data_IF_810976976399
#
_entry.id   IF_810976976399
#
_cell.length_a   1.000
_cell.length_b   1.000
_cell.length_c   1.000
_cell.angle_alpha   90.00
_cell.angle_beta   90.00
_cell.angle_gamma   90.00
#
_symmetry.space_group_name_H-M   'P 1'
#
loop_
_entity.id
_entity.type
_entity.pdbx_description
1 polymer ?
#
# COMPACT_ATOMS: atom_id res chain seq x y z
N UNK A 1 -6.34 14.13 -6.31
CA UNK A 1 -8.25 13.93 -5.86
C UNK A 1 -8.23 13.65 -4.71
N UNK A 2 -9.18 13.77 -3.95
CA UNK A 2 -9.58 13.26 -3.13
C UNK A 2 -10.05 12.16 -2.62
N UNK A 3 -9.42 10.75 -1.59
CA UNK A 3 -9.75 9.56 -1.59
C UNK A 3 -10.78 9.25 -0.89
N UNK A 4 -11.80 8.80 -1.09
CA UNK A 4 -13.00 8.76 0.10
C UNK A 4 -12.97 7.27 0.56
N UNK A 5 -12.24 7.71 1.90
CA UNK A 5 -11.73 6.35 2.49
C UNK A 5 -13.47 5.78 3.07
N UNK A 6 -13.89 6.14 3.25
CA UNK A 6 -15.07 5.16 4.14
C UNK A 6 -15.95 4.51 3.24
N UNK A 7 -15.65 4.55 1.69
CA UNK A 7 -16.29 3.42 0.94
C UNK A 7 -15.18 2.77 0.41
N UNK A 8 -13.84 2.49 0.79
CA UNK A 8 -13.19 1.28 0.04
C UNK A 8 -13.31 0.55 1.48
N UNK A 9 -13.91 -0.53 0.77
CA UNK A 9 -14.05 -1.88 1.39
C UNK A 9 -13.00 -3.27 0.53
N UNK A 10 -13.08 -3.18 -0.34
CA UNK A 10 -12.33 -4.03 -1.08
C UNK A 10 -10.76 -3.70 -1.87
N UNK A 11 -9.67 -4.31 -1.51
CA UNK A 11 -8.02 -3.31 -1.92
C UNK A 11 -7.98 -4.85 -2.84
N UNK A 12 -7.59 -4.85 -4.38
CA UNK A 12 -6.98 -5.41 -4.77
C UNK A 12 -5.42 -5.48 -4.75
N UNK A 13 -4.51 -6.70 -4.34
CA UNK A 13 -3.19 -6.02 -4.26
C UNK A 13 -2.28 -6.51 -5.83
N UNK A 14 -1.88 -6.24 -6.51
CA UNK A 14 -1.51 -6.68 -7.78
C UNK A 14 0.18 -7.02 -7.63
N UNK A 15 0.96 -8.04 -8.04
CA UNK A 15 2.31 -7.95 -7.98
C UNK A 15 2.59 -7.85 -9.34
N UNK A 16 3.35 -6.73 -9.99
CA UNK A 16 3.79 -6.15 -11.09
C UNK A 16 4.82 -7.31 -11.64
N UNK A 17 5.69 -7.93 -11.14
CA UNK A 17 6.33 -8.73 -11.49
C UNK A 17 5.65 -10.41 -12.00
N UNK A 18 4.46 -10.60 -11.53
CA UNK A 18 3.05 -11.06 -12.41
C UNK A 18 2.79 -11.39 -13.49
N UNK A 19 1.73 -12.13 -14.46
CA UNK A 19 1.02 -11.40 -15.48
C UNK A 19 0.14 -11.21 -14.79
N UNK A 20 -0.80 -10.26 -14.95
CA UNK A 20 -1.90 -9.55 -15.43
C UNK A 20 -2.60 -11.06 -15.60
N UNK A 21 -3.98 -10.86 -15.23
CA UNK A 21 -5.48 -11.65 -15.51
C UNK A 21 -5.45 -11.32 -17.39
N UNK A 22 -5.36 -11.99 -18.13
CA UNK A 22 -6.24 -11.60 -19.38
C UNK A 22 -7.25 -10.40 -19.61
N UNK A 23 -7.90 -10.49 -18.65
CA UNK A 23 -9.50 -10.10 -18.53
C UNK A 23 -9.60 -9.15 -17.30
N UNK A 24 -9.27 -7.69 -17.45
CA UNK A 24 -9.37 -7.27 -16.17
C UNK A 24 -10.61 -6.81 -15.69
N UNK A 25 -11.63 -7.28 -16.69
CA UNK A 25 -13.35 -7.60 -16.08
C UNK A 25 -13.25 -8.11 -14.34
N UNK A 26 -12.59 -8.68 -14.17
CA UNK A 26 -12.23 -9.20 -13.05
C UNK A 26 -12.38 -8.36 -11.78
N UNK A 27 -11.41 -7.09 -12.18
CA UNK A 27 -11.69 -6.12 -11.35
C UNK A 27 -12.75 -5.18 -11.07
N UNK A 28 -13.91 -5.55 -11.18
CA UNK A 28 -15.26 -4.89 -11.53
C UNK A 28 -15.84 -5.00 -9.92
N UNK A 29 -15.98 -3.68 -8.91
CA UNK A 29 -16.37 -3.79 -8.02
C UNK A 29 -15.19 -4.21 -6.86
N UNK A 30 -14.00 -4.50 -7.44
CA UNK A 30 -12.86 -3.36 -6.16
C UNK A 30 -12.80 -1.95 -5.79
N UNK A 31 -12.74 -1.67 -4.90
CA UNK A 31 -12.32 -0.27 -4.49
C UNK A 31 -11.25 0.97 -4.78
N UNK A 32 -10.02 -0.46 -4.75
CA UNK A 32 -8.78 0.39 -4.96
C UNK A 32 -7.77 -0.81 -5.46
N UNK A 33 -6.82 -0.36 -6.33
CA UNK A 33 -5.77 -0.90 -6.08
C UNK A 33 -4.85 -0.85 -6.03
N UNK A 34 -3.74 -2.01 -5.19
CA UNK A 34 -2.51 -1.25 -4.90
C UNK A 34 -1.17 -2.12 -5.41
N UNK A 35 -0.58 -1.45 -6.04
CA UNK A 35 0.52 -2.23 -7.13
C UNK A 35 1.81 -2.41 -6.64
N UNK A 36 1.88 -3.64 -6.06
CA UNK A 36 3.34 -4.04 -5.03
C UNK A 36 3.91 -5.24 -5.06
N UNK A 37 5.13 -5.43 -5.11
CA UNK A 37 5.86 -6.79 -5.26
C UNK A 37 7.25 -6.38 -4.27
N UNK A 38 7.79 -7.33 -4.08
CA UNK A 38 8.74 -8.01 -3.58
C UNK A 38 10.11 -8.26 -4.87
N UNK A 39 10.07 -9.88 -5.15
CA UNK A 39 10.79 -9.54 -6.17
C UNK A 39 11.01 -9.92 -7.92
N UNK A 40 11.41 -9.08 -8.52
CA UNK A 40 11.01 -9.13 -10.02
C UNK A 40 10.49 -7.71 -10.28
N UNK A 41 10.60 -6.66 -9.18
CA UNK A 41 9.56 -5.95 -9.34
C UNK A 41 10.77 -4.82 -10.27
N UNK A 42 10.14 -4.07 -11.19
CA UNK A 42 10.87 -3.32 -11.85
C UNK A 42 10.11 -1.73 -12.24
N UNK A 43 10.68 -0.80 -12.49
CA UNK A 43 10.32 0.58 -12.83
C UNK A 43 8.89 0.17 -14.02
N UNK A 44 9.40 -0.11 -15.10
CA UNK A 44 8.51 -0.81 -16.38
C UNK A 44 8.06 -1.25 -15.68
N UNK A 45 7.41 -2.82 -15.74
CA UNK A 45 6.60 -3.56 -15.09
C UNK A 45 5.68 -2.92 -14.04
N UNK A 46 5.83 -2.39 -13.14
CA UNK A 46 5.40 -1.12 -12.16
C UNK A 46 4.62 -0.17 -12.66
N UNK A 47 4.87 0.35 -13.90
CA UNK A 47 4.43 1.37 -14.57
C UNK A 47 3.34 0.92 -15.70
N UNK A 48 3.78 -0.18 -16.16
CA UNK A 48 2.77 -1.13 -17.13
C UNK A 48 1.55 -1.57 -16.57
N UNK A 49 1.50 -2.23 -15.36
CA UNK A 49 0.45 -2.56 -14.62
C UNK A 49 -0.23 -1.39 -14.21
N UNK A 50 0.29 -0.41 -13.68
CA UNK A 50 -0.86 0.87 -13.14
C UNK A 50 -1.40 1.41 -14.17
N UNK A 51 -0.38 1.27 -15.26
CA UNK A 51 -1.24 2.22 -16.79
C UNK A 51 -2.33 1.39 -17.07
N UNK A 52 -2.10 -0.12 -16.78
CA UNK A 52 -3.10 -1.34 -17.59
C UNK A 52 -4.73 -1.27 -16.91
N UNK A 53 -4.14 -1.17 -15.46
CA UNK A 53 -5.31 -1.21 -14.37
C UNK A 53 -6.08 0.26 -15.05
N UNK A 54 -5.68 1.52 -14.82
CA UNK A 54 -5.95 2.68 -14.83
C UNK A 54 -6.51 3.05 -15.95
N UNK A 55 -6.58 1.91 -17.10
CA UNK A 55 -6.42 2.56 -18.91
C UNK A 55 -7.96 1.73 -18.35
N UNK A 56 -8.56 0.66 -17.54
CA UNK A 56 -9.23 -0.14 -18.13
C UNK A 56 -10.33 0.29 -16.94
N UNK A 57 -10.00 0.45 -15.45
CA UNK A 57 -11.01 1.48 -14.81
C UNK A 57 -10.16 2.55 -14.23
N UNK A 58 -10.78 3.49 -14.91
CA UNK A 58 -10.11 5.00 -14.33
C UNK A 58 -10.34 6.08 -13.15
N UNK A 59 -11.67 5.02 -12.73
CA UNK A 59 -12.31 5.62 -11.30
C UNK A 59 -12.10 5.00 -10.35
N UNK A 60 -11.45 3.91 -10.38
CA UNK A 60 -10.91 3.05 -9.49
C UNK A 60 -8.72 3.15 -9.35
N UNK A 61 -8.64 4.30 -8.06
CA UNK A 61 -7.47 5.01 -7.78
C UNK A 61 -6.54 3.55 -7.49
N UNK A 62 -5.33 3.98 -7.94
CA UNK A 62 -4.38 3.03 -8.07
C UNK A 62 -3.21 3.07 -7.23
N UNK A 63 -2.77 3.04 -6.05
CA UNK A 63 -1.65 2.98 -5.28
C UNK A 63 -0.75 2.41 -5.84
N UNK A 64 0.53 2.49 -5.76
CA UNK A 64 2.29 2.37 -5.87
C UNK A 64 2.08 1.81 -4.44
N UNK A 65 3.11 0.61 -3.66
CA UNK A 65 3.36 0.52 -2.86
C UNK A 65 5.01 -0.04 -2.89
N UNK A 66 5.93 0.76 -3.55
CA UNK A 66 7.29 0.15 -3.13
C UNK A 66 7.53 -0.32 -2.20
N UNK A 67 8.41 -1.54 -2.64
CA UNK A 67 9.07 -2.42 -1.59
C UNK A 67 10.47 -1.70 -0.73
N UNK A 68 11.08 -1.02 -2.28
CA UNK A 68 12.43 -0.42 -2.02
C UNK A 68 12.66 0.90 -2.85
N UNK A 69 13.59 2.01 -1.90
CA UNK A 69 13.51 3.19 -2.68
C UNK A 69 14.03 2.98 -4.07
N UNK A 70 14.56 2.11 -4.70
CA UNK A 70 15.01 1.93 -6.12
C UNK A 70 13.40 1.59 -6.85
N UNK A 71 12.31 0.95 -6.59
CA UNK A 71 11.46 0.86 -7.34
C UNK A 71 10.91 2.16 -7.38
N UNK A 72 10.91 3.84 -6.99
CA UNK A 72 10.80 4.99 -6.58
C UNK A 72 11.11 6.02 -7.66
N UNK A 73 10.89 5.96 -8.37
CA UNK A 73 10.63 7.05 -9.75
C UNK A 73 9.95 8.42 -9.87
N UNK A 74 10.24 9.68 -10.36
CA UNK A 74 9.34 10.23 -10.77
C UNK A 74 8.30 9.66 -11.78
N UNK A 75 8.30 8.97 -12.76
CA UNK A 75 7.95 8.49 -13.76
C UNK A 75 6.69 7.45 -12.62
N UNK A 76 7.34 6.08 -11.98
CA UNK A 76 5.97 5.76 -10.88
C UNK A 76 5.37 6.72 -10.14
N UNK A 77 5.75 7.90 -9.36
CA UNK A 77 4.83 8.41 -8.56
C UNK A 77 3.58 9.39 -9.61
N UNK A 78 4.58 9.16 -10.82
CA UNK A 78 3.62 11.12 -11.59
C UNK A 78 2.11 9.39 -12.30
N UNK A 79 2.70 8.16 -12.69
CA UNK A 79 1.82 7.45 -13.02
C UNK A 79 0.76 6.45 -11.86
N UNK A 80 0.75 6.73 -10.95
CA UNK A 80 0.16 6.40 -9.56
C UNK A 80 -0.75 7.43 -9.20
N UNK A 81 -1.77 7.42 -8.66
CA UNK A 81 -2.16 8.24 -7.74
C UNK A 81 -1.93 8.22 -6.31
N UNK A 82 -1.40 7.45 -6.10
CA UNK A 82 -0.90 7.91 -4.67
C UNK A 82 -0.01 6.41 -4.22
N UNK A 83 1.35 6.70 -3.75
CA UNK A 83 2.71 6.24 -3.26
C UNK A 83 2.06 5.90 -1.84
N UNK A 84 1.66 4.53 -1.14
CA UNK A 84 1.99 4.16 0.41
C UNK A 84 3.30 3.86 0.87
N UNK A 85 3.31 4.15 1.70
CA UNK A 85 4.70 3.96 2.58
C UNK A 85 4.49 3.40 3.68
N UNK A 86 4.80 2.16 3.87
CA UNK A 86 4.87 1.26 4.92
C UNK A 86 5.69 1.14 6.26
N UNK A 87 5.58 1.78 7.63
CA UNK A 87 5.84 1.69 8.41
C UNK A 87 6.24 0.41 9.19
N UNK A 88 6.78 -0.57 9.62
CA UNK A 88 6.84 -1.85 9.75
C UNK A 88 7.08 -2.05 11.52
N UNK A 89 5.95 -1.86 11.98
CA UNK A 89 6.17 -1.49 13.59
C UNK A 89 7.15 -2.93 14.27
N UNK A 90 6.79 -4.14 14.10
CA UNK A 90 7.13 -5.17 14.42
C UNK A 90 8.55 -5.65 13.78
N UNK A 91 9.03 -5.02 12.90
CA UNK A 91 10.25 -5.29 12.22
C UNK A 91 11.47 -4.73 12.41
N UNK A 92 12.18 -4.98 11.74
CA UNK A 92 13.98 -4.16 11.92
C UNK A 92 13.64 -2.74 11.72
N UNK A 93 15.10 -1.94 12.43
CA UNK A 93 15.33 -0.35 12.26
C UNK A 93 14.86 0.05 10.31
N UNK A 94 15.71 -0.94 9.54
CA UNK A 94 15.43 -0.80 8.17
C UNK A 94 13.98 -0.34 7.99
N UNK A 95 13.33 -1.22 8.21
CA UNK A 95 12.15 -1.21 7.78
C UNK A 95 10.75 -0.71 8.42
N UNK A 96 11.22 -0.20 9.37
CA UNK A 96 10.30 0.59 10.68
C UNK A 96 10.78 1.95 10.58
N UNK A 97 12.08 2.72 9.84
CA UNK A 97 12.04 3.86 9.66
C UNK A 97 13.36 4.29 8.71
N UNK A 98 14.37 3.01 8.70
CA UNK A 98 15.38 3.17 7.56
C UNK A 98 14.93 3.72 6.32
N UNK A 99 13.95 2.82 5.36
CA UNK A 99 13.74 3.05 4.31
C UNK A 99 12.76 4.34 4.28
N UNK A 100 12.11 4.75 5.16
CA UNK A 100 11.89 6.19 4.60
C UNK A 100 12.58 7.16 4.38
N UNK A 101 13.51 7.27 5.30
CA UNK A 101 14.69 7.99 5.29
C UNK A 101 15.50 8.34 4.70
N UNK A 102 15.67 7.23 3.64
CA UNK A 102 16.05 6.96 2.31
C UNK A 102 15.63 7.29 0.86
N UNK A 103 14.00 6.64 1.23
CA UNK A 103 13.39 7.76 0.38
C UNK A 103 13.38 9.05 0.13
N UNK A 104 12.56 9.88 1.01
CA UNK A 104 13.00 11.31 1.51
C UNK A 104 14.28 11.86 1.42
N UNK A 105 15.82 11.30 1.29
CA UNK A 105 16.52 11.75 1.32
C UNK A 105 16.79 11.63 -0.81
N UNK A 106 16.27 10.93 -0.80
CA UNK A 106 16.47 10.44 -2.51
C UNK A 106 15.73 12.19 -3.05
N UNK A 107 14.25 11.68 -2.58
CA UNK A 107 13.17 13.13 -2.55
C UNK A 107 13.83 14.55 -3.09
N UNK A 108 14.34 14.75 -1.76
CA UNK A 108 15.13 15.75 -1.61
C UNK A 108 16.48 15.81 -2.05
N UNK A 109 17.51 15.03 -2.79
CA UNK A 109 18.57 15.18 -3.55
C UNK A 109 18.24 15.68 -4.96
N UNK A 110 16.85 15.25 -5.68
CA UNK A 110 17.07 15.32 -7.16
C UNK A 110 15.85 16.44 -7.26
N UNK A 111 15.74 17.44 -6.96
CA UNK A 111 14.25 18.75 -6.98
C UNK A 111 14.56 19.18 -8.28
N UNK A 112 15.89 19.12 -9.33
CA UNK A 112 15.77 19.51 -10.36
C UNK A 112 15.07 18.17 -11.84
N UNK A 113 15.35 16.96 -11.23
CA UNK A 113 14.97 15.63 -11.91
C UNK A 113 13.09 15.69 -11.93
N UNK A 114 12.58 16.39 -10.86
CA UNK A 114 11.47 16.28 -10.56
C UNK A 114 10.53 17.42 -11.78
N UNK A 115 11.52 18.70 -11.80
CA UNK A 115 11.29 19.61 -12.62
C UNK A 115 11.27 20.07 -14.61
N UNK A 116 11.14 18.58 -15.21
CA UNK A 116 11.16 18.69 -16.28
C UNK A 116 12.02 19.06 -16.96
N UNK A 117 12.54 19.13 -18.56
CA UNK A 117 13.27 19.51 -18.91
C UNK A 117 13.32 20.27 -19.83
N UNK A 118 12.17 21.41 -19.39
CA UNK A 118 11.87 22.29 -20.48
C UNK A 118 11.50 23.96 -20.16
N UNK A 119 12.30 24.06 -19.25
CA UNK A 119 12.54 25.71 -18.73
C UNK A 119 13.69 26.26 -18.54
N UNK A 120 13.66 27.55 -18.85
CA UNK A 120 14.96 28.48 -19.36
C UNK A 120 15.21 28.97 -17.89
N UNK A 121 16.27 29.38 -17.42
CA UNK A 121 17.31 29.51 -16.10
C UNK A 121 17.43 30.75 -15.53
N UNK A 122 16.57 31.29 -14.68
CA UNK A 122 17.67 32.21 -13.54
C UNK A 122 17.20 31.78 -12.19
N UNK A 123 18.28 31.97 -11.21
CA UNK A 123 18.98 31.00 -10.44
C UNK A 123 17.99 31.20 -8.79
N UNK A 124 17.34 31.84 -8.49
CA UNK A 124 16.34 31.97 -7.61
C UNK A 124 15.11 31.46 -8.40
N UNK A 125 14.47 31.34 -9.21
CA UNK A 125 13.71 30.60 -9.71
C UNK A 125 13.07 29.18 -10.12
N UNK A 126 14.49 28.32 -9.98
CA UNK A 126 14.56 26.86 -10.12
C UNK A 126 14.37 26.83 -8.83
N UNK A 127 15.32 27.55 -7.36
CA UNK A 127 14.85 26.62 -6.08
C UNK A 127 13.46 27.07 -5.71
N UNK A 128 12.70 27.83 -6.08
CA UNK A 128 11.40 28.02 -5.22
C UNK A 128 10.74 26.99 -6.27
N UNK A 129 10.56 26.53 -7.05
CA UNK A 129 9.87 25.52 -8.05
C UNK A 129 10.42 24.17 -7.80
N UNK A 130 11.22 23.75 -6.81
CA UNK A 130 12.13 22.47 -6.73
C UNK A 130 11.63 21.99 -5.79
N UNK A 131 11.28 23.08 -4.69
CA UNK A 131 10.43 23.01 -3.26
C UNK A 131 9.00 22.62 -3.32
N UNK A 132 7.98 23.52 -4.36
CA UNK A 132 7.04 23.25 -5.25
C UNK A 132 6.78 22.19 -5.53
N UNK A 133 7.53 21.19 -6.62
CA UNK A 133 7.62 20.22 -6.80
C UNK A 133 7.65 19.22 -5.87
N UNK A 134 8.53 18.91 -4.71
CA UNK A 134 8.87 18.29 -3.79
C UNK A 134 7.56 18.37 -2.76
N UNK A 135 6.92 19.33 -2.57
CA UNK A 135 5.84 19.60 -1.95
C UNK A 135 4.33 18.74 -2.42
N UNK A 136 5.01 18.77 -4.12
CA UNK A 136 3.17 18.28 -4.56
C UNK A 136 4.08 16.57 -4.75
N UNK A 137 4.90 16.32 -4.54
CA UNK A 137 5.69 15.13 -4.66
C UNK A 137 4.97 14.49 -3.40
N UNK A 138 5.17 15.01 -2.12
CA UNK A 138 5.08 14.61 -1.18
C UNK A 138 3.35 14.75 -0.79
N UNK A 139 2.82 15.11 -1.22
CA UNK A 139 1.17 15.25 -1.27
C UNK A 139 0.59 13.73 -1.57
N UNK A 140 1.14 12.93 -2.52
CA UNK A 140 1.07 11.82 -3.38
C UNK A 140 1.48 11.01 -2.03
N UNK A 141 2.19 10.67 -1.14
CA UNK A 141 2.54 10.08 0.05
C UNK A 141 1.32 9.71 0.85
N UNK A 142 1.76 8.61 0.90
CA UNK A 142 0.68 8.14 2.05
C UNK A 142 1.18 6.98 2.99
N UNK A 143 1.58 7.12 4.70
CA UNK A 143 1.72 6.96 5.79
C UNK A 143 0.78 5.17 5.73
N UNK A 144 1.24 4.45 6.23
CA UNK A 144 0.97 3.33 6.55
C UNK A 144 1.43 2.41 7.79
N UNK A 145 0.97 2.53 8.95
CA UNK A 145 1.12 1.70 9.86
C UNK A 145 0.73 0.33 9.40
N UNK A 146 2.21 -0.67 10.06
CA UNK A 146 2.27 -2.05 9.26
C UNK A 146 2.39 -2.95 10.69
N UNK A 147 1.77 -3.85 10.66
CA UNK A 147 2.04 -5.05 11.49
C UNK A 147 2.13 -6.28 11.16
N UNK A 148 3.54 -6.75 10.56
CA UNK A 148 3.61 -8.71 9.89
C UNK A 148 3.27 -9.40 11.07
N UNK A 149 2.84 -10.23 10.88
CA UNK A 149 1.72 -11.77 11.22
C UNK A 149 1.85 -12.82 11.61
N UNK A 150 2.53 -13.22 10.06
CA UNK A 150 2.47 -14.50 9.66
C UNK A 150 4.62 -14.26 9.40
N UNK A 151 4.93 -15.21 10.41
CA UNK A 151 6.60 -15.63 10.03
C UNK A 151 7.17 -16.31 9.62
N UNK A 152 6.32 -17.44 8.55
CA UNK A 152 6.66 -17.49 7.35
C UNK A 152 6.74 -17.60 6.03
N UNK A 153 6.36 -16.00 6.05
CA UNK A 153 5.95 -15.00 4.69
C UNK A 153 7.17 -14.30 4.59
N UNK A 154 7.16 -14.16 3.19
CA UNK A 154 8.51 -13.45 2.51
C UNK A 154 8.26 -11.61 3.32
N UNK A 155 7.11 -11.50 4.04
CA UNK A 155 7.34 -10.06 4.40
C UNK A 155 7.82 -10.23 5.62
N UNK A 156 7.84 -10.98 6.08
CA UNK A 156 7.84 -11.55 7.70
C UNK A 156 9.97 -11.32 7.93
N UNK A 157 10.53 -12.43 6.51
CA UNK A 157 11.89 -12.82 6.46
C UNK A 157 12.70 -11.42 5.96
N UNK A 158 11.99 -10.21 5.28
CA UNK A 158 12.72 -9.23 4.81
C UNK A 158 12.63 -8.00 5.74
N UNK A 159 11.21 -7.97 6.55
CA UNK A 159 11.18 -7.36 7.23
C UNK A 159 11.99 -7.24 8.81
N UNK A 160 12.47 -8.61 8.91
CA UNK A 160 13.26 -8.49 9.85
C UNK A 160 12.64 -9.01 11.17
N UNK A 161 11.17 -9.58 10.61
CA UNK A 161 10.12 -10.04 11.53
C UNK A 161 10.17 -11.11 12.43
N UNK A 162 10.71 -11.33 13.57
CA UNK A 162 11.16 -12.78 14.46
C UNK A 162 10.05 -13.49 15.47
N UNK A 163 9.43 -12.35 15.29
CA UNK A 163 8.23 -12.41 16.40
C UNK A 163 7.23 -11.85 16.27
N UNK A 164 5.82 -12.54 16.30
CA UNK A 164 4.28 -11.94 16.22
C UNK A 164 3.72 -11.08 17.61
N UNK A 165 3.15 -9.81 16.94
CA UNK A 165 2.41 -9.01 18.14
C UNK A 165 1.23 -9.55 18.44
N UNK A 166 0.64 -9.97 20.00
CA UNK A 166 -0.50 -10.14 20.57
C UNK A 166 -1.17 -9.15 20.50
N UNK A 167 -2.82 -9.97 20.05
CA UNK A 167 -3.82 -8.55 19.85
C UNK A 167 -3.62 -7.13 20.71
N UNK A 168 -2.89 -7.24 22.34
CA UNK A 168 -2.70 -5.88 22.43
C UNK A 168 -2.13 -4.99 22.35
N UNK A 169 -1.04 -5.73 21.57
CA UNK A 169 0.38 -5.05 21.30
C UNK A 169 -0.29 -4.67 19.30
N UNK A 170 -1.06 -5.03 19.21
CA UNK A 170 -1.96 -4.95 17.50
C UNK A 170 -2.55 -3.80 17.94
N UNK A 171 -3.22 -3.74 19.39
CA UNK A 171 -3.61 -2.52 19.20
C UNK A 171 -2.77 -1.60 19.72
N UNK A 172 -1.93 -1.58 20.45
CA UNK A 172 -0.87 -0.34 20.89
C UNK A 172 -0.40 0.63 19.81
N UNK A 173 -0.14 -0.11 18.56
CA UNK A 173 0.13 -0.59 17.45
C UNK A 173 -0.77 0.32 16.52
N UNK A 174 -1.95 -0.03 16.49
CA UNK A 174 -3.55 0.86 16.12
C UNK A 174 -3.24 2.64 16.49
N UNK A 175 -3.60 2.29 17.51
CA UNK A 175 -3.49 3.67 18.70
C UNK A 175 -2.19 4.69 18.36
N UNK A 176 -0.67 3.81 18.04
CA UNK A 176 -0.04 4.46 18.00
C UNK A 176 0.52 5.06 16.44
N UNK A 177 -0.33 4.46 15.53
CA UNK A 177 -0.97 4.85 14.07
C UNK A 177 -1.84 6.45 14.06
N UNK A 178 -2.64 5.78 14.38
CA UNK A 178 -3.72 6.92 14.98
C UNK A 178 -3.25 8.56 15.49
N UNK A 179 -2.77 8.13 16.89
CA UNK A 179 -2.70 9.18 17.55
C UNK A 179 -1.09 10.18 17.53
N UNK A 180 -0.04 9.11 16.89
CA UNK A 180 0.88 9.70 17.30
C UNK A 180 1.76 9.64 15.71
N UNK A 181 1.35 8.81 14.94
CA UNK A 181 2.17 8.60 13.59
C UNK A 181 0.52 9.50 12.72
N UNK A 182 -0.45 9.80 12.94
CA UNK A 182 -1.96 10.16 11.55
C UNK A 182 -1.59 9.78 10.67
N UNK A 183 -1.07 8.39 10.49
CA UNK A 183 -0.98 7.24 9.44
C UNK A 183 -2.48 7.37 8.78
N UNK A 184 -3.01 7.25 7.70
CA UNK A 184 -4.24 7.35 7.48
C UNK A 184 -4.77 5.95 7.21
N UNK A 185 -3.73 4.97 6.94
CA UNK A 185 -3.67 3.17 6.88
C UNK A 185 -3.03 2.83 8.15
N UNK A 186 -3.31 1.73 8.84
CA UNK A 186 -3.39 0.78 9.54
C UNK A 186 -2.94 -0.42 8.72
N UNK A 187 -2.44 -1.24 8.81
CA UNK A 187 -2.65 -2.72 7.82
C UNK A 187 -2.21 -3.87 9.09
N UNK A 188 -2.85 -4.82 8.82
CA UNK A 188 -2.43 -5.87 9.65
C UNK A 188 -1.93 -6.97 8.44
N UNK A 189 -0.48 -7.37 8.53
CA UNK A 189 -0.56 -8.36 7.60
C UNK A 189 -0.46 -9.60 7.97
N UNK A 190 -1.18 -10.87 7.64
CA UNK A 190 -0.65 -12.43 7.35
C UNK A 190 -0.61 -12.88 6.18
N UNK A 191 0.13 -12.17 4.83
CA UNK A 191 0.58 -12.92 3.67
C UNK A 191 0.46 -14.29 3.56
N UNK A 192 0.17 -14.67 2.98
CA UNK A 192 0.21 -16.43 2.46
C UNK A 192 -0.76 -17.05 3.78
N UNK A 193 -1.45 -16.56 4.50
CA UNK A 193 -2.56 -17.30 5.29
C UNK A 193 -3.68 -16.69 5.88
N UNK A 194 -4.46 -17.30 6.29
CA UNK A 194 -5.58 -16.62 6.77
C UNK A 194 -5.33 -16.28 8.89
N UNK A 195 -5.55 -15.16 9.01
CA UNK A 195 -5.04 -15.11 10.31
C UNK A 195 -6.10 -14.79 11.49
N UNK A 196 -6.96 -14.99 10.78
CA UNK A 196 -8.72 -14.94 11.86
C UNK A 196 -8.94 -13.62 12.31
N UNK A 197 -9.63 -12.76 13.19
CA UNK A 197 -10.02 -11.84 13.31
C UNK A 197 -9.89 -10.74 14.83
N UNK A 198 -8.98 -11.71 15.59
CA UNK A 198 -8.46 -11.28 16.97
C UNK A 198 -8.01 -9.94 17.18
N UNK A 199 -6.68 -9.48 15.78
CA UNK A 199 -6.44 -8.45 15.97
C UNK A 199 -6.97 -7.46 15.41
N UNK A 200 -7.80 -7.49 14.43
CA UNK A 200 -8.43 -6.81 13.43
C UNK A 200 -9.62 -6.16 14.85
N UNK A 201 -10.57 -7.23 15.46
CA UNK A 201 -11.16 -6.86 16.85
C UNK A 201 -10.57 -5.68 18.05
N UNK A 202 -8.76 -6.01 17.89
CA UNK A 202 -8.10 -5.27 18.66
C UNK A 202 -8.02 -4.20 18.04
N UNK A 203 -7.71 -4.16 17.20
CA UNK A 203 -6.96 -2.36 16.70
C UNK A 203 -8.32 -2.09 15.92
N UNK A 204 -9.30 -2.08 15.96
CA UNK A 204 -10.87 -1.36 15.34
C UNK A 204 -11.40 -0.49 17.12
N UNK A 205 -10.64 -0.75 18.05
CA UNK A 205 -11.22 -0.04 19.41
C UNK A 205 -10.74 1.00 19.39
N UNK A 206 -9.78 1.39 18.43
CA UNK A 206 -8.58 2.86 18.43
C UNK A 206 -8.64 3.58 17.44
N UNK A 207 -9.34 2.90 16.63
CA UNK A 207 -9.00 3.49 15.11
C UNK A 207 -10.41 4.78 14.53
N UNK A 208 -10.46 5.83 14.42
CA UNK A 208 -11.64 6.47 14.52
C UNK A 208 -11.39 7.08 12.53
N UNK A 209 -10.24 7.29 12.76
CA UNK A 209 -9.81 8.26 10.97
C UNK A 209 -8.64 7.81 10.44
N UNK A 210 -8.03 6.44 10.94
CA UNK A 210 -7.19 5.69 10.63
C UNK A 210 -7.86 4.51 9.80
N UNK A 211 -7.55 4.36 8.02
CA UNK A 211 -8.63 2.64 8.06
C UNK A 211 -7.93 1.85 8.59
N UNK A 212 -8.57 0.98 8.94
CA UNK A 212 -8.05 -0.37 9.55
C UNK A 212 -8.07 -1.23 8.31
N UNK A 213 -7.11 -1.76 7.45
CA UNK A 213 -6.56 -2.57 6.58
C UNK A 213 -6.11 -3.99 6.63
N UNK A 214 -6.94 -4.79 6.16
CA UNK A 214 -6.41 -6.37 7.11
C UNK A 214 -5.94 -7.12 5.41
N UNK A 215 -4.95 -7.60 5.32
CA UNK A 215 -4.24 -8.64 4.14
C UNK A 215 -3.93 -9.77 4.41
N UNK A 216 -4.38 -10.91 3.89
CA UNK A 216 -3.85 -12.13 4.14
C UNK A 216 -4.64 -13.61 3.98
N UNK A 217 -4.63 -14.16 3.11
CA UNK A 217 -5.00 -16.00 3.17
C UNK A 217 -6.64 -15.45 2.74
N UNK A 218 -7.44 -14.40 2.16
CA UNK A 218 -8.35 -14.18 1.94
C UNK A 218 -8.94 -14.95 0.47
N UNK A 219 -9.66 -15.72 0.04
CA UNK A 219 -9.89 -16.73 -0.79
C UNK A 219 -11.63 -17.15 -1.11
N UNK A 220 -12.28 -16.10 -0.42
CA UNK A 220 -13.64 -16.39 -0.73
C UNK A 220 -14.49 -15.87 0.51
N UNK A 221 -15.88 -15.59 0.19
CA UNK A 221 -16.66 -14.58 0.98
C UNK A 221 -16.36 -14.79 2.37
N UNK A 222 -16.95 -15.93 3.25
CA UNK A 222 -16.86 -16.17 4.38
C UNK A 222 -15.75 -15.39 4.91
N UNK A 223 -14.39 -15.46 4.21
CA UNK A 223 -13.36 -14.85 5.08
C UNK A 223 -13.62 -13.11 5.18
N UNK A 224 -13.71 -12.75 3.58
CA UNK A 224 -14.08 -11.87 3.81
C UNK A 224 -14.89 -10.78 4.54
N UNK A 225 -16.02 -11.51 5.12
CA UNK A 225 -17.04 -10.80 5.34
C UNK A 225 -16.86 -10.81 6.65
N UNK A 226 -15.96 -12.44 7.35
CA UNK A 226 -15.45 -12.04 8.74
C UNK A 226 -14.74 -11.33 9.25
N UNK A 227 -13.93 -10.74 8.29
CA UNK A 227 -12.56 -10.01 8.98
C UNK A 227 -13.56 -8.28 8.23
N UNK A 228 -14.02 -7.99 7.27
CA UNK A 228 -15.37 -6.76 7.94
C UNK A 228 -15.88 -6.64 8.74
N UNK A 229 -16.84 -7.66 8.92
CA UNK A 229 -17.81 -7.66 10.00
C UNK A 229 -17.08 -7.51 11.96
N UNK A 230 -15.84 -7.93 11.55
CA UNK A 230 -14.69 -7.49 13.23
C UNK A 230 -14.35 -6.41 13.18
N UNK A 231 -14.71 -5.41 11.91
CA UNK A 231 -14.12 -4.23 12.00
C UNK A 231 -13.19 -3.45 11.36
N UNK A 232 -12.69 -4.58 10.24
CA UNK A 232 -11.74 -4.02 9.14
C UNK A 232 -12.74 -3.01 8.37
N UNK A 233 -12.12 -2.17 8.11
CA UNK A 233 -12.79 -1.49 6.79
C UNK A 233 -12.55 -1.87 5.28
N UNK A 234 -11.21 -2.23 5.23
CA UNK A 234 -11.47 -2.70 4.06
C UNK A 234 -10.19 -4.24 4.41
N UNK A 235 -10.22 -4.91 2.81
CA UNK A 235 -9.57 -6.03 2.98
C UNK A 235 -8.91 -5.94 1.68
N UNK A 236 -7.67 -6.53 1.60
CA UNK A 236 -6.73 -7.01 0.69
C UNK A 236 -6.36 -8.42 0.20
N UNK A 237 -6.98 -8.74 -1.08
CA UNK A 237 -6.63 -9.52 -1.83
C UNK A 237 -5.48 -9.63 -2.74
N UNK A 238 -4.89 -10.78 -2.98
CA UNK A 238 -3.90 -10.50 -3.60
C UNK A 238 -3.18 -12.13 -4.56
N UNK A 239 -3.09 -12.91 -3.72
CA UNK A 239 -2.37 -14.36 -4.24
C UNK A 239 -3.41 -14.94 -5.32
N UNK A 240 -5.34 -14.67 -5.11
CA UNK A 240 -6.25 -15.62 -5.70
C UNK A 240 -5.80 -14.33 -7.04
N UNK A 241 -5.91 -13.24 -7.15
CA UNK A 241 -6.23 -12.21 -8.72
C UNK A 241 -5.48 -12.59 -9.36
N UNK A 242 -3.88 -13.31 -9.34
CA UNK A 242 -3.17 -14.00 -10.29
C UNK A 242 -3.86 -15.28 -10.64
N UNK A 243 -3.62 -16.26 -9.55
CA UNK A 243 -3.90 -17.70 -9.86
C UNK A 243 -4.91 -18.00 -10.04
N UNK A 244 -6.36 -17.68 -9.47
CA UNK A 244 -7.39 -18.16 -9.64
C UNK A 244 -8.81 -16.95 -9.61
N UNK A 245 -9.15 -15.95 -11.02
CA UNK A 245 -9.99 -14.78 -10.94
C UNK A 245 -11.04 -15.37 -10.33
N UNK A 246 -12.33 -16.60 -10.25
CA UNK A 246 -13.06 -17.23 -9.73
C UNK A 246 -13.27 -17.01 -8.56
N UNK A 247 -11.94 -17.59 -7.45
CA UNK A 247 -12.11 -17.04 -6.36
C UNK A 247 -11.77 -15.86 -6.23
N UNK A 248 -11.23 -15.06 -6.37
CA UNK A 248 -11.06 -13.76 -6.26
C UNK A 248 -12.22 -13.30 -6.34
N UNK A 249 -13.14 -12.86 -7.63
CA UNK A 249 -14.23 -12.50 -7.48
C UNK A 249 -15.32 -12.51 -5.92
N UNK A 250 -15.24 -14.42 -5.70
CA UNK A 250 -15.66 -14.59 -4.64
C UNK A 250 -15.72 -13.74 -3.19
N UNK A 251 -14.53 -12.89 -3.69
CA UNK A 251 -13.73 -12.21 -2.26
C UNK A 251 -14.44 -10.82 -2.51
N UNK A 252 -14.75 -10.20 -3.87
CA UNK A 252 -15.03 -9.14 -3.58
C UNK A 252 -16.70 -8.56 -2.76
N UNK A 253 -17.01 -7.87 -2.17
CA UNK A 253 -18.28 -7.77 -1.07
C UNK A 253 -19.48 -7.17 -1.82
N UNK A 254 -20.77 -7.45 -1.95
CA UNK A 254 -21.99 -7.73 -2.84
C UNK A 254 -23.11 -5.94 -2.10
#
# INVERSE_FOLDING_TARGET
MSLEWEQITHITKVDPAKPLPSDLGVLEGTDLVIVGGSDGVTEENTIDAIESIANTYPSVPVFQEPYSAAHVSRETIETADFVAVPAVFNGDRTHFVGKHTALFTEIARKPEDLLGASLPVVGNFIESKGVDAVADLTETLVGEGYVVQHLDSAAASVSGVDTTYTPEQVAGAALATETFYGFPIFYIEYSGTYGGTDDVEAAARYLEDTQLVYGGGIDNQEKATAVLEAGADAIVVGDCFHDDPAQFRATIPK
#
